data_IF_619699371977
#
_entry.id   IF_619699371977
#
_cell.length_a   1.000
_cell.length_b   1.000
_cell.length_c   1.000
_cell.angle_alpha   90.00
_cell.angle_beta   90.00
_cell.angle_gamma   90.00
#
_symmetry.space_group_name_H-M   'P 1'
#
loop_
_entity.id
_entity.type
_entity.pdbx_description
1 polymer ?
#
# COMPACT_ATOMS: atom_id res chain seq x y z
N UNK A 1 -23.03 -27.77 50.13
CA UNK A 1 -22.75 -26.55 50.38
C UNK A 1 -21.16 -25.92 49.80
N UNK A 2 -21.64 -24.93 49.01
CA UNK A 2 -22.58 -23.90 48.54
C UNK A 2 -21.43 -23.14 47.65
N UNK A 3 -21.84 -22.60 46.63
CA UNK A 3 -21.15 -22.22 45.28
C UNK A 3 -21.14 -20.28 45.20
N UNK A 4 -20.28 -19.97 45.38
CA UNK A 4 -20.28 -18.58 45.67
C UNK A 4 -20.13 -17.80 43.76
N UNK A 5 -21.29 -16.98 43.69
CA UNK A 5 -22.03 -16.10 42.19
C UNK A 5 -21.19 -15.35 41.47
N UNK A 6 -21.37 -15.24 40.38
CA UNK A 6 -20.81 -14.19 39.17
C UNK A 6 -20.69 -13.15 39.32
N UNK A 7 -19.87 -12.04 39.17
CA UNK A 7 -20.17 -10.84 38.63
C UNK A 7 -20.26 -10.22 37.23
N UNK A 8 -21.19 -9.70 36.62
CA UNK A 8 -21.47 -9.35 35.55
C UNK A 8 -20.87 -8.04 35.30
N UNK A 9 -20.29 -7.34 34.61
CA UNK A 9 -20.20 -6.22 33.91
C UNK A 9 -20.71 -5.80 32.28
N UNK A 10 -22.02 -5.17 32.66
CA UNK A 10 -22.64 -5.50 31.27
C UNK A 10 -22.08 -4.00 30.68
N UNK A 11 -21.17 -3.66 29.68
CA UNK A 11 -21.02 -2.54 28.97
C UNK A 11 -21.64 -2.30 27.62
N UNK A 12 -22.92 -1.55 27.75
CA UNK A 12 -23.85 -1.13 26.78
C UNK A 12 -23.95 -0.30 26.21
N UNK A 13 -23.64 -0.54 24.96
CA UNK A 13 -23.18 0.32 23.70
C UNK A 13 -24.63 0.81 22.83
N UNK A 14 -25.19 2.23 23.09
CA UNK A 14 -25.96 2.40 22.57
C UNK A 14 -25.87 3.00 21.05
N UNK A 15 -26.33 2.33 19.93
CA UNK A 15 -26.13 3.12 18.92
C UNK A 15 -27.42 3.70 18.44
N UNK A 16 -27.68 4.95 18.61
CA UNK A 16 -28.78 5.89 18.07
C UNK A 16 -28.99 5.10 16.74
N UNK A 17 -30.19 4.78 16.06
CA UNK A 17 -30.37 4.15 14.62
C UNK A 17 -32.39 5.62 14.33
N UNK A 18 -31.97 6.67 13.79
CA UNK A 18 -32.95 6.90 13.23
C UNK A 18 -33.45 6.43 12.24
N UNK A 19 -34.74 5.89 11.72
CA UNK A 19 -35.28 5.12 11.11
C UNK A 19 -36.39 6.39 10.56
N UNK A 20 -36.84 6.58 9.55
CA UNK A 20 -38.14 6.92 8.93
C UNK A 20 -37.83 6.95 7.47
N UNK A 21 -38.91 5.69 7.22
CA UNK A 21 -39.81 5.61 6.32
C UNK A 21 -39.88 6.28 4.48
N UNK A 22 -40.21 5.77 3.64
CA UNK A 22 -41.35 5.37 2.41
C UNK A 22 -42.03 6.55 2.67
N UNK A 23 -41.99 7.56 1.43
CA UNK A 23 -42.55 6.76 0.16
C UNK A 23 -42.57 7.80 -1.58
N UNK A 24 -42.89 7.24 -2.27
CA UNK A 24 -43.50 7.83 -3.49
C UNK A 24 -43.45 8.91 -4.29
N UNK A 25 -43.11 8.50 -5.84
CA UNK A 25 -43.40 8.70 -7.01
C UNK A 25 -43.24 9.97 -7.44
N UNK A 26 -42.91 10.12 -8.99
CA UNK A 26 -42.86 10.83 -10.15
C UNK A 26 -42.55 12.47 -10.13
N UNK A 27 -41.87 12.72 -10.85
CA UNK A 27 -41.81 13.47 -11.81
C UNK A 27 -40.29 13.71 -13.24
N UNK A 28 -40.82 13.56 -14.43
CA UNK A 28 -39.82 13.59 -15.28
C UNK A 28 -39.49 15.10 -15.53
N UNK A 29 -38.34 15.01 -16.37
CA UNK A 29 -37.89 16.03 -17.54
C UNK A 29 -36.63 16.16 -17.74
N UNK A 30 -35.78 15.38 -19.14
CA UNK A 30 -36.07 15.96 -20.17
C UNK A 30 -35.33 17.45 -20.07
N UNK A 31 -33.93 17.59 -20.60
CA UNK A 31 -33.02 17.51 -21.79
C UNK A 31 -31.78 18.27 -21.89
N UNK A 32 -30.23 17.81 -21.79
CA UNK A 32 -29.86 18.23 -23.53
C UNK A 32 -28.53 18.47 -23.27
N UNK A 33 -27.84 17.82 -24.30
CA UNK A 33 -26.33 17.46 -25.23
C UNK A 33 -25.55 18.81 -24.91
N UNK A 34 -24.53 18.31 -24.72
CA UNK A 34 -23.13 18.74 -25.36
C UNK A 34 -22.08 18.83 -24.14
N UNK A 35 -20.46 19.13 -24.33
CA UNK A 35 -19.53 18.67 -25.72
C UNK A 35 -18.63 18.24 -24.46
N UNK A 36 -17.99 17.96 -25.87
CA UNK A 36 -16.40 17.49 -25.49
C UNK A 36 -15.26 18.63 -25.29
N UNK A 37 -14.04 18.27 -24.70
CA UNK A 37 -12.62 18.30 -25.02
C UNK A 37 -11.80 19.52 -24.33
N UNK A 38 -10.39 19.08 -23.78
CA UNK A 38 -9.52 19.83 -23.78
C UNK A 38 -9.29 21.39 -23.45
N UNK A 39 -8.31 21.15 -22.48
CA UNK A 39 -6.88 21.72 -22.55
C UNK A 39 -6.13 22.07 -21.52
N UNK A 40 -4.85 21.83 -21.16
CA UNK A 40 -4.10 22.19 -21.02
C UNK A 40 -3.37 23.93 -19.67
N UNK A 41 -3.19 22.84 -18.45
CA UNK A 41 -1.25 23.69 -18.42
C UNK A 41 -1.52 25.18 -17.75
N UNK A 42 -1.19 25.64 -16.65
CA UNK A 42 -1.08 26.61 -15.77
C UNK A 42 0.34 26.05 -14.41
N UNK A 43 1.16 25.27 -14.81
CA UNK A 43 2.50 24.73 -13.88
C UNK A 43 2.60 26.17 -13.06
N UNK A 44 2.06 25.79 -11.40
CA UNK A 44 2.90 26.22 -10.22
C UNK A 44 3.52 25.44 -9.60
N UNK A 45 4.23 24.78 -10.20
CA UNK A 45 5.36 23.72 -9.11
C UNK A 45 6.18 24.63 -8.39
N UNK A 46 5.89 25.70 -7.40
CA UNK A 46 7.24 26.12 -6.22
C UNK A 46 7.35 24.68 -5.77
N UNK A 47 8.76 24.61 -6.47
CA UNK A 47 9.33 23.05 -5.47
C UNK A 47 10.39 24.16 -4.97
N UNK A 48 9.54 23.88 -3.27
CA UNK A 48 10.68 23.99 -2.34
C UNK A 48 11.56 22.97 -2.20
N UNK A 49 12.80 23.06 -2.24
CA UNK A 49 14.08 22.37 -2.33
C UNK A 49 14.24 21.77 -0.89
N UNK A 50 13.28 21.32 0.05
CA UNK A 50 13.44 20.64 1.00
C UNK A 50 13.13 19.19 1.45
N UNK A 51 12.75 18.82 0.53
CA UNK A 51 12.43 17.53 0.15
C UNK A 51 13.42 15.97 -0.08
N UNK A 52 14.55 16.64 0.36
CA UNK A 52 15.36 15.58 -0.67
C UNK A 52 15.91 14.54 0.82
N UNK A 53 14.87 13.40 0.36
CA UNK A 53 15.60 11.89 1.19
C UNK A 53 14.48 11.03 1.58
N UNK A 54 12.71 11.92 1.68
CA UNK A 54 11.49 10.86 2.34
C UNK A 54 11.53 9.53 0.87
N UNK A 55 11.23 8.53 0.95
CA UNK A 55 11.14 7.63 0.36
C UNK A 55 9.67 7.28 0.15
N UNK A 56 9.23 7.75 -0.93
CA UNK A 56 7.21 7.25 -1.25
C UNK A 56 6.92 6.90 -2.15
N UNK A 57 5.77 6.25 -2.24
CA UNK A 57 5.33 5.02 -2.81
C UNK A 57 5.31 4.73 -4.26
N UNK A 58 5.52 6.53 -4.79
CA UNK A 58 5.12 6.63 -5.86
C UNK A 58 6.69 5.89 -6.75
N UNK A 59 7.69 6.85 -5.53
CA UNK A 59 9.14 6.27 -6.29
C UNK A 59 9.32 5.01 -6.08
N UNK A 60 8.95 3.57 -5.23
CA UNK A 60 9.23 2.75 -5.14
C UNK A 60 8.43 2.24 -6.40
N UNK A 61 7.29 2.58 -6.48
CA UNK A 61 6.66 1.42 -7.29
C UNK A 61 6.96 1.92 -8.89
N UNK A 62 6.95 3.11 -9.19
CA UNK A 62 7.33 3.49 -10.56
C UNK A 62 9.03 2.71 -10.55
N UNK A 63 9.96 2.51 -9.86
CA UNK A 63 10.70 2.36 -10.25
C UNK A 63 11.54 1.20 -10.81
N UNK A 64 9.74 0.21 -10.67
CA UNK A 64 9.49 -1.29 -10.99
C UNK A 64 9.29 -1.69 -12.35
N UNK A 65 10.27 -2.06 -13.44
CA UNK A 65 10.09 -2.36 -14.52
C UNK A 65 8.45 -2.55 -14.73
N UNK A 66 7.51 -2.31 -15.74
CA UNK A 66 6.41 -2.74 -16.20
C UNK A 66 6.10 -4.44 -16.25
N UNK A 67 7.54 -4.96 -17.73
CA UNK A 67 8.29 -6.52 -17.15
C UNK A 67 7.67 -6.86 -16.34
N UNK A 68 8.51 -6.74 -15.47
CA UNK A 68 8.71 -7.30 -14.00
C UNK A 68 7.33 -7.35 -13.26
N UNK A 69 6.62 -5.81 -12.79
CA UNK A 69 5.28 -5.78 -12.76
C UNK A 69 4.16 -7.07 -13.27
N UNK A 70 4.33 -7.09 -14.64
CA UNK A 70 3.65 -8.21 -15.09
C UNK A 70 3.87 -9.69 -14.82
N UNK A 71 4.88 -9.71 -14.60
CA UNK A 71 5.49 -11.54 -14.43
C UNK A 71 4.92 -11.95 -12.44
N UNK A 72 5.04 -10.58 -11.57
CA UNK A 72 4.22 -10.65 -10.42
C UNK A 72 3.39 -10.18 -9.95
N UNK A 73 2.27 -9.43 -10.98
CA UNK A 73 1.17 -9.17 -10.96
C UNK A 73 -0.13 -9.79 -9.63
N UNK A 74 -0.03 -11.43 -10.13
CA UNK A 74 -0.68 -12.46 -9.03
C UNK A 74 -0.21 -12.68 -7.99
N UNK A 75 1.21 -12.50 -8.08
CA UNK A 75 2.42 -13.06 -6.63
C UNK A 75 1.75 -12.01 -5.51
N UNK A 76 1.94 -12.79 -4.16
CA UNK A 76 1.74 -12.03 -2.83
C UNK A 76 2.54 -11.79 -1.90
N UNK A 77 3.02 -10.66 -1.54
CA UNK A 77 4.10 -10.61 -0.81
C UNK A 77 3.85 -11.13 0.84
N UNK A 78 4.93 -12.06 1.16
CA UNK A 78 4.81 -12.79 2.16
C UNK A 78 5.72 -12.62 3.67
N UNK A 79 7.12 -11.26 3.36
CA UNK A 79 7.54 -11.13 4.64
C UNK A 79 8.42 -10.05 3.74
N UNK A 80 8.61 -8.96 4.11
CA UNK A 80 9.74 -7.49 3.77
C UNK A 80 11.03 -7.60 4.71
N UNK A 81 12.31 -7.77 4.40
CA UNK A 81 13.38 -7.36 4.86
C UNK A 81 13.89 -6.00 5.05
N UNK A 82 13.97 -4.94 5.45
CA UNK A 82 14.30 -3.87 6.06
C UNK A 82 15.35 -3.85 6.44
N UNK A 83 16.51 -2.89 5.66
CA UNK A 83 17.43 -2.61 6.32
C UNK A 83 17.62 -1.13 6.69
N UNK A 84 18.08 -1.38 8.28
CA UNK A 84 18.22 0.37 8.76
C UNK A 84 19.55 0.82 8.62
N UNK A 85 19.94 1.85 7.63
CA UNK A 85 21.09 2.75 7.33
C UNK A 85 21.44 3.02 8.96
N UNK A 86 21.85 2.90 10.51
CA UNK A 86 22.33 3.17 10.89
C UNK A 86 23.66 2.38 11.73
N UNK A 87 24.67 2.70 11.37
CA UNK A 87 26.15 2.18 11.91
C UNK A 87 25.87 0.78 11.91
N UNK A 88 25.09 0.07 12.76
CA UNK A 88 24.79 -1.36 12.29
C UNK A 88 23.58 -1.90 11.49
N UNK A 89 24.05 -2.68 10.73
CA UNK A 89 23.41 -2.52 9.32
C UNK A 89 22.44 -4.01 9.87
N UNK A 90 21.49 -3.55 10.87
CA UNK A 90 20.04 -4.43 11.73
C UNK A 90 19.43 -4.79 10.78
N UNK A 91 19.14 -5.93 9.85
CA UNK A 91 17.75 -6.47 8.81
C UNK A 91 16.95 -6.96 9.60
N UNK A 92 15.96 -5.83 9.83
CA UNK A 92 14.81 -6.20 10.44
C UNK A 92 13.53 -7.11 9.49
N UNK A 93 13.21 -8.30 10.07
CA UNK A 93 11.97 -9.18 9.33
C UNK A 93 11.35 -8.85 9.52
N UNK A 94 9.74 -7.96 8.60
CA UNK A 94 8.60 -8.10 8.99
C UNK A 94 7.95 -8.79 8.29
N UNK A 95 6.76 -10.10 8.56
CA UNK A 95 6.04 -11.17 8.56
C UNK A 95 5.00 -10.41 8.44
N UNK A 96 4.09 -10.95 7.63
CA UNK A 96 2.55 -10.10 6.97
C UNK A 96 1.65 -11.15 7.88
N UNK A 97 0.77 -11.24 8.33
CA UNK A 97 -0.24 -11.92 9.09
C UNK A 97 -0.33 -13.01 7.99
N UNK A 98 -1.11 -12.07 7.10
CA UNK A 98 -1.09 -13.25 5.62
C UNK A 98 -0.64 -12.37 4.59
N UNK A 99 -0.75 -13.41 3.40
CA UNK A 99 0.18 -12.64 2.14
C UNK A 99 -0.44 -11.33 2.05
N UNK A 100 -0.31 -10.22 1.16
CA UNK A 100 0.04 -9.08 1.06
C UNK A 100 -0.22 -8.67 -0.65
N UNK A 101 -0.64 -7.98 -1.21
CA UNK A 101 -0.55 -7.30 -2.55
C UNK A 101 0.73 -6.60 -2.75
N UNK A 102 1.22 -6.27 -3.83
CA UNK A 102 2.64 -5.57 -4.01
C UNK A 102 2.54 -4.35 -3.69
N UNK A 103 1.49 -3.76 -3.75
CA UNK A 103 1.01 -2.42 -3.69
C UNK A 103 0.92 -2.48 -2.31
N UNK A 104 0.30 -2.77 -1.61
CA UNK A 104 0.11 -3.18 0.54
C UNK A 104 2.02 -2.51 0.79
N UNK A 105 2.41 -3.80 0.51
CA UNK A 105 3.82 -3.89 0.90
C UNK A 105 5.01 -2.69 0.27
N UNK A 106 4.65 -2.10 -0.36
CA UNK A 106 5.37 -0.92 -0.89
C UNK A 106 4.72 0.39 -0.32
N UNK A 107 3.66 0.53 0.17
CA UNK A 107 2.88 1.36 0.98
C UNK A 107 3.64 1.21 2.73
N UNK A 108 3.85 -0.09 2.90
CA UNK A 108 4.40 -0.83 4.12
C UNK A 108 5.94 0.09 4.61
N UNK A 109 6.37 0.01 3.41
CA UNK A 109 8.31 0.28 2.84
C UNK A 109 7.87 1.82 2.72
N UNK A 110 7.22 2.37 2.40
CA UNK A 110 7.43 4.19 2.09
C UNK A 110 6.81 4.53 3.49
N UNK A 111 5.81 3.92 3.91
CA UNK A 111 5.70 4.68 5.52
C UNK A 111 6.73 4.35 6.84
N UNK A 112 7.61 2.46 6.31
CA UNK A 112 8.64 2.88 7.22
C UNK A 112 9.60 3.46 6.52
N UNK A 113 10.28 4.53 5.96
CA UNK A 113 10.79 5.20 5.30
C UNK A 113 11.89 5.11 5.24
N UNK A 114 11.97 3.59 4.55
CA UNK A 114 13.24 2.42 4.40
C UNK A 114 13.84 2.95 3.44
N UNK A 115 15.34 3.06 3.14
CA UNK A 115 15.62 3.01 2.04
C UNK A 115 16.27 2.03 1.63
N UNK A 116 16.69 0.74 2.02
CA UNK A 116 17.10 -0.52 1.30
C UNK A 116 16.30 -1.76 2.34
N UNK A 117 15.64 -2.30 1.18
CA UNK A 117 14.55 -3.59 1.64
C UNK A 117 14.34 -4.82 0.52
N UNK A 118 14.24 -5.68 0.79
CA UNK A 118 13.89 -6.91 0.15
C UNK A 118 12.41 -7.33 0.50
N UNK A 119 11.56 -7.39 -0.57
CA UNK A 119 9.84 -7.95 -0.69
C UNK A 119 10.04 -9.47 -1.24
N UNK A 120 9.33 -10.26 -0.27
CA UNK A 120 9.73 -11.91 -0.65
C UNK A 120 8.30 -12.23 -0.83
N UNK A 121 8.01 -13.34 -2.43
CA UNK A 121 6.67 -13.45 -2.71
C UNK A 121 6.44 -14.74 -1.72
N UNK A 122 5.45 -15.44 -2.08
CA UNK A 122 4.62 -16.56 -1.92
C UNK A 122 5.69 -17.92 -2.92
N UNK A 123 6.05 -17.39 -3.52
CA UNK A 123 6.55 -18.33 -4.57
C UNK A 123 8.23 -18.41 -4.21
N UNK A 124 8.29 -17.44 -3.21
CA UNK A 124 10.02 -16.86 -2.96
C UNK A 124 10.90 -16.69 -3.70
N UNK A 125 10.18 -15.79 -4.87
CA UNK A 125 10.73 -14.67 -5.88
C UNK A 125 10.95 -13.74 -4.83
N UNK A 126 11.90 -12.55 -5.37
CA UNK A 126 11.85 -11.17 -4.33
C UNK A 126 12.15 -10.06 -5.18
N UNK A 127 11.85 -9.32 -4.74
CA UNK A 127 12.32 -7.50 -5.37
C UNK A 127 12.89 -6.96 -4.48
N UNK A 128 13.80 -6.26 -4.79
CA UNK A 128 14.84 -5.63 -4.13
C UNK A 128 14.90 -4.02 -4.19
N UNK A 129 14.88 -3.46 -3.45
CA UNK A 129 15.19 -2.34 -3.38
C UNK A 129 16.01 -1.23 -2.80
N UNK A 130 17.03 -1.00 -3.53
CA UNK A 130 18.17 0.11 -2.86
C UNK A 130 17.87 1.64 -2.71
N UNK A 131 18.80 2.57 -2.19
CA UNK A 131 17.91 3.76 -1.74
C UNK A 131 16.96 4.14 -2.65
N UNK A 132 15.59 3.26 -2.07
CA UNK A 132 14.31 3.36 -2.63
C UNK A 132 14.38 3.44 -3.67
N UNK A 133 15.17 2.74 -4.63
CA UNK A 133 14.59 2.34 -5.86
C UNK A 133 14.98 0.84 -6.26
N UNK A 134 13.88 0.36 -7.38
CA UNK A 134 14.04 -1.30 -7.60
C UNK A 134 15.94 -1.50 -8.23
N UNK A 135 16.18 -2.36 -7.54
CA UNK A 135 17.61 -3.00 -7.77
C UNK A 135 17.63 -4.27 -8.56
N UNK A 136 17.66 -3.82 -9.84
CA UNK A 136 17.43 -5.40 -10.73
C UNK A 136 19.14 -5.99 -10.44
N UNK A 137 18.87 -7.13 -9.51
CA UNK A 137 20.48 -8.39 -9.42
C UNK A 137 19.60 -8.58 -10.44
N UNK A 138 20.97 -8.64 -11.71
CA UNK A 138 21.97 -9.66 -12.31
C UNK A 138 21.91 -11.39 -12.08
N UNK A 139 20.36 -11.79 -11.31
CA UNK A 139 20.53 -12.84 -10.91
C UNK A 139 20.65 -14.17 -12.40
N UNK A 140 20.46 -13.76 -13.44
CA UNK A 140 20.79 -14.63 -14.92
C UNK A 140 21.88 -14.36 -15.69
N UNK A 141 23.33 -14.31 -14.57
CA UNK A 141 24.40 -14.99 -15.54
C UNK A 141 24.61 -16.35 -15.57
N UNK A 142 23.52 -17.68 -15.78
CA UNK A 142 23.62 -18.56 -15.78
C UNK A 142 24.52 -19.22 -17.37
N UNK A 143 26.31 -18.47 -17.29
CA UNK A 143 27.33 -18.70 -18.40
C UNK A 143 27.05 -20.29 -18.13
N UNK A 144 27.07 -20.06 -19.66
CA UNK A 144 26.47 -21.91 -20.49
C UNK A 144 28.18 -22.81 -20.68
#
# INVERSE_FOLDING_TARGET
MERPKKIKNNIRFSIESDSCSETSETQKNQDENNSCTNNNNTNNINSNENDCNKITFEKLFESIPQTTLEKIKDSKVKYAFITKGTIHSTSKQHKFKQPVSLEFAIHFLADSNVKDSTLVFINDNSLIFSNGCYDELDIFDESD
#
